data_IF_207243959644
#
_entry.id   IF_207243959644
#
_cell.length_a   1.000
_cell.length_b   1.000
_cell.length_c   1.000
_cell.angle_alpha   90.00
_cell.angle_beta   90.00
_cell.angle_gamma   90.00
#
_symmetry.space_group_name_H-M   'P 1'
#
loop_
_entity.id
_entity.type
_entity.pdbx_description
1 polymer ?
#
# COMPACT_ATOMS: atom_id res chain seq x y z
N UNK A 1 18.91 7.15 19.76
CA UNK A 1 18.07 7.59 20.61
C UNK A 1 17.01 8.72 20.08
N UNK A 2 16.20 8.87 19.05
CA UNK A 2 15.03 9.55 18.42
C UNK A 2 14.51 10.01 19.51
N UNK A 3 14.11 11.41 19.86
CA UNK A 3 13.37 11.65 20.95
C UNK A 3 11.80 11.45 20.79
N UNK A 4 10.73 10.83 21.20
CA UNK A 4 9.75 10.57 20.85
C UNK A 4 8.46 11.64 21.50
N UNK A 5 9.01 12.88 22.59
CA UNK A 5 8.25 13.24 22.89
C UNK A 5 7.33 14.09 22.10
N UNK A 6 7.77 14.17 20.98
CA UNK A 6 6.55 15.01 20.16
C UNK A 6 5.34 14.01 19.62
N UNK A 7 5.21 12.68 19.75
CA UNK A 7 4.50 11.92 19.56
C UNK A 7 2.72 12.16 20.04
N UNK A 8 3.30 12.92 21.65
CA UNK A 8 1.79 13.22 21.91
C UNK A 8 0.83 14.27 21.18
N UNK A 9 1.79 15.03 20.41
CA UNK A 9 1.21 16.11 19.88
C UNK A 9 0.97 16.13 18.48
N UNK A 10 1.26 14.75 17.75
CA UNK A 10 0.79 14.50 16.33
C UNK A 10 0.04 13.09 16.32
N UNK A 11 0.08 12.15 16.86
CA UNK A 11 -1.26 11.35 17.34
C UNK A 11 -1.67 11.01 18.59
N UNK A 12 -3.27 11.02 18.26
CA UNK A 12 -3.99 11.19 19.77
C UNK A 12 -4.39 10.69 20.58
N UNK A 13 -3.54 8.83 20.34
CA UNK A 13 -3.63 7.64 21.08
C UNK A 13 -1.87 7.23 21.27
N UNK A 14 -0.79 8.84 21.40
CA UNK A 14 0.23 7.75 21.68
C UNK A 14 1.09 6.71 23.01
N UNK A 15 -0.07 6.59 23.63
CA UNK A 15 -0.10 4.98 24.64
C UNK A 15 -0.30 3.82 23.74
N UNK A 16 -0.94 4.04 22.86
CA UNK A 16 -1.75 2.43 22.14
C UNK A 16 -0.35 2.55 20.90
N UNK A 17 -0.19 3.80 20.65
CA UNK A 17 1.21 3.61 19.30
C UNK A 17 2.76 4.12 20.30
N UNK A 18 3.23 3.46 21.04
CA UNK A 18 4.54 3.51 21.24
C UNK A 18 5.52 4.24 20.87
N UNK A 19 5.99 3.30 19.52
CA UNK A 19 6.70 3.35 18.53
C UNK A 19 6.40 3.77 17.26
N UNK A 20 7.70 4.43 16.75
CA UNK A 20 7.64 4.86 15.41
C UNK A 20 9.10 3.53 14.83
N UNK A 21 8.09 3.18 13.63
CA UNK A 21 8.54 2.45 12.46
C UNK A 21 8.66 3.44 11.70
N UNK A 22 10.02 3.29 10.63
CA UNK A 22 10.36 3.45 9.38
C UNK A 22 9.63 2.86 8.38
N UNK A 23 8.69 3.98 7.20
CA UNK A 23 7.92 3.29 6.06
C UNK A 23 8.62 2.79 5.01
N UNK A 24 10.28 3.36 5.23
CA UNK A 24 11.10 3.10 3.66
C UNK A 24 11.02 4.12 2.84
N UNK A 25 10.65 5.38 3.10
CA UNK A 25 10.52 6.32 2.54
C UNK A 25 11.49 7.79 3.07
N UNK A 26 12.30 8.08 2.12
CA UNK A 26 13.37 8.72 2.61
C UNK A 26 13.31 10.33 1.60
N UNK A 27 13.75 11.23 2.30
CA UNK A 27 14.31 12.68 1.41
C UNK A 27 15.41 13.37 2.20
N UNK A 28 16.46 12.87 0.70
CA UNK A 28 17.60 13.31 0.84
C UNK A 28 18.11 14.52 0.28
N UNK A 29 19.13 15.32 0.72
CA UNK A 29 19.92 16.58 -0.16
C UNK A 29 20.74 15.96 -1.27
N UNK A 30 20.69 16.25 -2.42
CA UNK A 30 21.48 15.16 -3.08
C UNK A 30 23.23 15.01 -2.73
N UNK A 31 23.63 16.49 -1.92
CA UNK A 31 25.23 16.29 -1.77
C UNK A 31 25.19 14.85 -0.53
N UNK A 32 24.27 14.93 -0.14
CA UNK A 32 24.36 14.20 1.78
C UNK A 32 24.31 12.78 1.02
N UNK A 33 23.18 12.30 -0.08
CA UNK A 33 22.94 11.13 -0.73
C UNK A 33 24.39 10.63 -1.12
N UNK A 34 25.06 11.45 -1.72
CA UNK A 34 26.18 11.00 -2.64
C UNK A 34 27.15 10.64 -1.64
N UNK A 35 27.55 11.53 -0.51
CA UNK A 35 28.44 11.29 0.33
C UNK A 35 28.36 10.05 1.31
N UNK A 36 27.13 9.67 1.56
CA UNK A 36 26.88 8.39 2.04
C UNK A 36 27.04 7.10 1.27
N UNK A 37 26.54 7.27 -0.09
CA UNK A 37 26.60 6.20 -1.18
C UNK A 37 28.10 5.75 -1.72
N UNK A 38 28.68 6.87 -1.60
CA UNK A 38 30.36 6.87 -2.38
C UNK A 38 31.91 7.05 -1.39
N UNK A 39 31.04 7.48 -0.46
CA UNK A 39 32.30 7.97 0.47
C UNK A 39 32.52 6.98 1.57
N UNK A 40 31.34 7.31 2.09
CA UNK A 40 31.41 6.78 4.05
C UNK A 40 31.13 5.05 3.72
N UNK A 41 29.38 4.72 2.98
CA UNK A 41 29.25 4.02 3.24
C UNK A 41 29.08 2.91 1.89
N UNK A 42 30.31 2.48 1.20
CA UNK A 42 30.56 1.74 -0.13
C UNK A 42 29.91 0.69 -0.39
N UNK A 43 30.25 -0.38 1.11
CA UNK A 43 30.25 -1.08 1.58
C UNK A 43 28.54 -1.97 2.36
N UNK A 44 27.96 -0.74 2.09
CA UNK A 44 26.36 -1.25 2.65
C UNK A 44 25.43 -0.92 1.40
N UNK A 45 24.64 -1.92 1.75
CA UNK A 45 23.31 -2.73 0.50
C UNK A 45 22.23 -1.97 1.01
N UNK A 46 22.30 -1.61 2.26
CA UNK A 46 20.07 -1.37 2.64
C UNK A 46 20.71 -0.15 3.26
N UNK A 47 19.44 0.54 2.99
CA UNK A 47 19.28 2.00 3.35
C UNK A 47 18.79 2.23 4.94
N UNK A 48 17.67 0.93 5.20
CA UNK A 48 17.06 1.24 6.45
C UNK A 48 18.54 0.79 7.74
N UNK A 49 18.71 -0.89 7.24
CA UNK A 49 19.36 -1.28 8.56
C UNK A 49 20.56 -1.03 8.72
N UNK A 50 21.53 -0.08 7.59
CA UNK A 50 23.00 0.08 7.46
C UNK A 50 23.52 1.67 7.28
N UNK A 51 22.60 2.04 6.06
CA UNK A 51 22.75 3.46 5.77
C UNK A 51 22.21 4.51 6.92
N UNK A 52 21.36 4.66 7.38
CA UNK A 52 20.41 5.20 8.32
C UNK A 52 21.31 5.05 9.58
N UNK A 53 21.13 4.02 10.01
CA UNK A 53 21.67 4.07 11.61
C UNK A 53 23.10 4.74 11.72
N UNK A 54 23.66 4.30 10.51
CA UNK A 54 25.15 5.03 10.91
C UNK A 54 24.72 6.72 10.55
N UNK A 55 24.13 7.23 9.96
CA UNK A 55 24.08 8.89 9.28
C UNK A 55 23.36 9.37 10.44
N UNK A 56 23.05 9.25 11.27
CA UNK A 56 22.13 9.68 12.34
C UNK A 56 23.58 10.09 13.12
N UNK A 57 24.55 9.42 13.22
CA UNK A 57 25.79 9.84 13.94
C UNK A 57 26.31 11.27 13.29
N UNK A 58 26.17 11.22 12.01
CA UNK A 58 26.86 12.52 11.52
C UNK A 58 26.44 13.26 10.70
N UNK A 59 25.54 12.70 10.56
CA UNK A 59 24.19 13.60 9.50
C UNK A 59 22.79 14.14 10.29
N UNK A 60 22.43 15.30 10.13
CA UNK A 60 20.81 15.52 10.49
C UNK A 60 20.01 15.22 10.18
N UNK A 61 19.80 14.26 10.89
CA UNK A 61 18.48 13.15 10.36
C UNK A 61 17.04 13.39 10.99
N UNK A 62 16.25 13.75 10.28
CA UNK A 62 14.54 14.28 11.01
C UNK A 62 13.86 12.86 10.50
N UNK A 63 13.18 12.36 11.53
CA UNK A 63 11.69 12.20 11.64
C UNK A 63 10.54 12.65 11.03
N UNK A 64 9.84 12.22 10.12
CA UNK A 64 8.28 12.68 9.84
C UNK A 64 7.26 12.10 9.79
N UNK A 65 6.30 12.06 10.70
CA UNK A 65 5.18 11.19 11.24
C UNK A 65 4.21 10.95 9.88
N UNK A 66 4.13 10.37 9.89
CA UNK A 66 2.82 9.66 8.61
C UNK A 66 1.87 9.18 9.30
N UNK A 67 0.63 9.48 9.74
CA UNK A 67 -0.97 8.78 10.10
C UNK A 67 -2.08 8.28 9.06
N UNK A 68 -1.89 8.41 7.70
CA UNK A 68 -2.65 7.20 7.25
C UNK A 68 -2.83 5.82 6.83
N UNK A 69 -3.48 5.61 6.36
CA UNK A 69 -3.48 3.94 6.16
C UNK A 69 -1.71 3.49 4.94
N UNK A 70 -1.60 2.44 5.81
CA UNK A 70 -0.45 2.02 5.08
C UNK A 70 -0.58 0.90 5.45
N UNK A 71 -0.61 -0.17 4.22
CA UNK A 71 -0.10 -1.79 4.96
C UNK A 71 1.11 -2.22 3.94
N UNK A 72 1.54 -3.04 4.47
CA UNK A 72 2.99 -3.69 4.00
C UNK A 72 2.38 -5.24 3.22
N UNK A 73 2.34 -5.40 1.50
CA UNK A 73 1.95 -6.00 0.90
C UNK A 73 3.27 -6.92 0.11
N UNK A 74 3.89 -7.44 0.85
CA UNK A 74 4.89 -8.10 0.47
C UNK A 74 5.04 -9.41 0.66
N UNK A 75 4.28 -9.72 1.73
CA UNK A 75 3.60 -11.47 1.83
C UNK A 75 2.59 -11.69 1.13
N UNK A 76 2.54 -13.03 0.71
CA UNK A 76 1.30 -13.90 -0.12
C UNK A 76 0.21 -13.74 0.92
N UNK A 77 0.41 -13.69 2.03
CA UNK A 77 -0.73 -13.33 3.13
C UNK A 77 -1.21 -11.95 3.61
N UNK A 78 -0.64 -10.99 3.63
CA UNK A 78 -1.00 -9.48 3.36
C UNK A 78 -1.73 -9.03 1.86
N UNK A 79 -0.85 -9.43 0.95
CA UNK A 79 -1.05 -9.02 -0.09
C UNK A 79 -2.96 -9.25 -0.37
N UNK A 80 -3.26 -10.79 -0.23
CA UNK A 80 -4.35 -11.84 -0.34
C UNK A 80 -5.43 -10.32 0.68
N UNK A 81 -4.63 -10.42 2.25
CA UNK A 81 -6.09 -9.92 2.96
C UNK A 81 -5.94 -8.15 2.56
N UNK A 82 -4.66 -7.66 1.73
CA UNK A 82 -5.14 -5.95 1.52
C UNK A 82 -6.28 -5.74 0.38
N UNK A 83 -6.01 -6.96 -0.92
CA UNK A 83 -7.02 -6.67 -1.66
C UNK A 83 -8.27 -7.33 -1.47
N UNK A 84 -9.04 -8.18 -0.90
CA UNK A 84 -9.87 -8.48 -0.14
C UNK A 84 -10.83 -7.11 0.90
N UNK A 85 -9.76 -6.87 1.52
CA UNK A 85 -10.13 -5.71 2.12
C UNK A 85 -11.04 -4.41 1.49
N UNK A 86 -10.62 -4.22 0.22
CA UNK A 86 -11.09 -3.49 -0.87
C UNK A 86 -12.60 -3.80 -0.64
N UNK A 87 -12.99 -5.27 -0.55
CA UNK A 87 -14.47 -5.01 -0.72
C UNK A 87 -15.31 -4.91 0.81
N UNK A 88 -14.87 -4.49 1.93
CA UNK A 88 -15.04 -4.27 3.15
C UNK A 88 -16.13 -2.87 2.73
N UNK A 89 -17.00 -2.39 3.92
CA UNK A 89 -17.39 -0.61 4.30
C UNK A 89 -17.47 -0.86 5.46
N UNK A 90 -17.00 0.31 5.86
CA UNK A 90 -16.87 1.56 4.84
C UNK A 90 -15.26 0.54 4.69
N UNK A 91 -14.24 0.63 3.30
CA UNK A 91 -13.10 0.37 3.01
C UNK A 91 -12.34 1.28 3.78
N UNK A 92 -10.48 0.44 4.16
CA UNK A 92 -9.97 1.16 4.62
C UNK A 92 -9.30 1.91 3.69
N UNK A 93 -9.01 1.54 2.43
CA UNK A 93 -8.39 2.67 1.47
C UNK A 93 -9.18 2.69 0.19
N UNK A 94 -8.80 4.02 -0.60
CA UNK A 94 -9.84 4.54 -1.80
C UNK A 94 -9.34 4.76 -2.62
N UNK A 95 -9.72 4.57 -3.83
CA UNK A 95 -9.24 4.54 -5.34
C UNK A 95 -9.97 5.33 -6.18
N UNK A 96 -11.16 5.56 -5.25
CA UNK A 96 -11.91 6.94 -6.21
C UNK A 96 -12.11 8.25 -5.73
N UNK A 97 -10.74 8.68 -4.68
CA UNK A 97 -10.49 9.96 -3.83
C UNK A 97 -10.10 11.00 -5.79
N UNK A 98 -10.55 11.95 -5.81
CA UNK A 98 -10.26 12.50 -7.26
C UNK A 98 -9.21 13.97 -6.95
N UNK A 99 -8.73 13.76 -5.75
CA UNK A 99 -7.78 14.90 -5.38
C UNK A 99 -6.16 13.87 -5.53
N UNK A 100 -6.32 12.95 -5.29
CA UNK A 100 -4.82 11.87 -5.52
C UNK A 100 -5.56 10.57 -6.16
N UNK A 101 -5.83 10.98 -7.62
CA UNK A 101 -5.83 9.39 -8.50
C UNK A 101 -5.02 8.85 -8.44
N UNK A 102 -4.94 7.61 -8.42
CA UNK A 102 -4.15 6.22 -8.79
C UNK A 102 -4.63 5.98 -10.19
N UNK A 103 -2.86 5.91 -11.25
CA UNK A 103 -3.07 5.86 -12.43
C UNK A 103 -2.58 4.32 -12.85
N UNK A 104 -3.08 3.96 -14.15
CA UNK A 104 -2.81 3.10 -14.72
C UNK A 104 -2.89 2.99 -15.95
N UNK A 105 -2.14 2.21 -16.75
CA UNK A 105 -2.22 2.29 -18.49
C UNK A 105 -3.85 1.48 -18.99
N UNK A 106 -4.32 3.18 -19.47
CA UNK A 106 -5.41 2.97 -19.99
C UNK A 106 -5.24 1.98 -21.14
N UNK A 107 -6.49 1.14 -21.24
CA UNK A 107 -6.33 0.13 -21.97
C UNK A 107 -8.42 -0.37 -22.50
N UNK A 108 -8.85 1.00 -22.78
CA UNK A 108 -10.15 0.96 -23.45
C UNK A 108 -10.82 -0.50 -23.82
N UNK A 109 -10.95 -1.03 -22.75
CA UNK A 109 -11.91 -2.06 -22.50
C UNK A 109 -13.27 -2.50 -22.38
N UNK A 110 -14.03 -3.10 -23.06
CA UNK A 110 -15.46 -3.05 -23.28
C UNK A 110 -16.35 -3.03 -21.85
N UNK A 111 -17.66 -2.94 -21.12
CA UNK A 111 -17.54 -2.96 -19.89
C UNK A 111 -18.44 -4.50 -19.92
N UNK A 112 -18.21 -4.75 -18.37
CA UNK A 112 -18.40 -6.34 -17.62
C UNK A 112 -19.69 -6.59 -18.34
N UNK A 113 -19.72 -8.26 -18.84
CA UNK A 113 -20.84 -8.57 -19.31
C UNK A 113 -21.70 -9.51 -18.43
N UNK A 114 -22.70 -9.27 -17.65
CA UNK A 114 -23.72 -10.04 -16.55
C UNK A 114 -24.40 -11.20 -17.31
N UNK A 115 -24.69 -12.40 -16.78
CA UNK A 115 -25.54 -12.91 -17.22
C UNK A 115 -25.76 -13.85 -15.93
N UNK A 116 -27.31 -13.53 -15.13
CA UNK A 116 -27.72 -14.00 -14.19
C UNK A 116 -26.89 -14.57 -12.95
N UNK A 117 -25.88 -13.27 -12.66
CA UNK A 117 -24.53 -13.27 -11.43
C UNK A 117 -25.61 -13.38 -10.11
N UNK A 118 -25.05 -14.17 -9.40
CA UNK A 118 -24.86 -13.50 -7.60
C UNK A 118 -23.70 -12.61 -7.34
N UNK A 119 -23.85 -11.34 -6.69
CA UNK A 119 -22.64 -10.86 -5.91
C UNK A 119 -23.07 -10.26 -5.12
N UNK A 120 -22.07 -10.46 -4.18
CA UNK A 120 -22.24 -9.66 -3.03
C UNK A 120 -20.01 -9.54 -2.34
N UNK A 121 -20.30 -8.43 -1.82
CA UNK A 121 -18.93 -8.00 -1.26
C UNK A 121 -18.27 -8.16 -2.38
N UNK A 122 -18.35 -7.91 -3.46
CA UNK A 122 -17.56 -7.94 -4.33
C UNK A 122 -16.80 -6.86 -5.12
N UNK A 123 -15.70 -6.69 -6.04
CA UNK A 123 -14.88 -5.88 -7.06
C UNK A 123 -14.86 -6.04 -8.57
N UNK A 124 -15.50 -5.61 -9.42
CA UNK A 124 -15.23 -6.33 -10.64
C UNK A 124 -14.78 -5.48 -11.66
N UNK A 125 -13.39 -5.72 -12.31
CA UNK A 125 -12.88 -4.70 -13.41
C UNK A 125 -13.45 -4.94 -14.41
N UNK A 126 -12.81 -4.10 -15.45
CA UNK A 126 -13.60 -3.89 -16.44
C UNK A 126 -13.14 -5.46 -17.51
N UNK A 127 -13.95 -5.38 -18.50
CA UNK A 127 -13.68 -6.52 -19.28
C UNK A 127 -14.07 -7.87 -19.38
N UNK A 128 -14.72 -7.84 -17.99
CA UNK A 128 -15.12 -9.38 -17.21
C UNK A 128 -16.38 -10.20 -18.13
N UNK A 129 -16.27 -10.97 -18.60
CA UNK A 129 -17.82 -12.00 -18.66
C UNK A 129 -17.90 -13.07 -17.61
N UNK A 130 -19.04 -12.86 -17.25
CA UNK A 130 -19.57 -13.40 -16.06
C UNK A 130 -21.28 -14.11 -16.37
N UNK A 131 -20.83 -15.20 -16.14
CA UNK A 131 -22.11 -16.14 -16.47
C UNK A 131 -22.76 -17.08 -15.45
N UNK A 132 -23.76 -17.15 -15.13
CA UNK A 132 -24.64 -18.03 -14.09
C UNK A 132 -23.73 -18.53 -12.92
N UNK A 133 -23.10 -17.38 -12.44
CA UNK A 133 -21.78 -17.64 -11.00
C UNK A 133 -22.47 -16.58 -9.92
N UNK A 134 -21.66 -17.40 -8.58
CA UNK A 134 -21.74 -16.42 -7.21
C UNK A 134 -20.20 -16.45 -7.13
N UNK A 135 -20.47 -14.92 -6.39
CA UNK A 135 -19.16 -14.15 -6.01
C UNK A 135 -19.30 -13.33 -4.84
N UNK A 136 -18.63 -14.08 -3.60
CA UNK A 136 -18.67 -13.70 -2.64
C UNK A 136 -17.59 -12.87 -2.00
N UNK A 137 -17.27 -11.75 -1.45
CA UNK A 137 -15.86 -11.14 -1.01
C UNK A 137 -14.34 -11.88 -1.57
N UNK A 138 -14.84 -11.10 -3.33
CA UNK A 138 -13.83 -11.12 -4.28
C UNK A 138 -13.54 -10.02 -4.78
N UNK A 139 -12.37 -10.43 -5.36
CA UNK A 139 -11.56 -9.13 -6.53
C UNK A 139 -11.70 -9.67 -7.58
N UNK A 140 -12.62 -9.30 -8.60
CA UNK A 140 -12.47 -10.03 -10.09
C UNK A 140 -11.39 -8.75 -11.11
N UNK A 141 -10.49 -9.55 -11.31
CA UNK A 141 -8.96 -8.68 -11.98
C UNK A 141 -9.89 -8.51 -13.96
N UNK A 142 -9.87 -7.82 -14.52
CA UNK A 142 -9.41 -7.39 -15.78
C UNK A 142 -9.39 -8.69 -16.60
N UNK A 143 -10.63 -8.54 -17.43
CA UNK A 143 -10.78 -9.41 -18.49
C UNK A 143 -10.75 -11.04 -18.40
N UNK A 144 -11.62 -10.92 -16.56
CA UNK A 144 -11.83 -12.70 -16.25
C UNK A 144 -13.01 -13.07 -17.25
N UNK A 145 -12.81 -14.57 -17.01
CA UNK A 145 -14.44 -15.54 -17.35
C UNK A 145 -14.69 -16.32 -16.85
N UNK A 146 -15.94 -15.90 -15.94
CA UNK A 146 -16.32 -17.21 -14.96
C UNK A 146 -17.56 -17.57 -15.34
N UNK A 147 -17.41 -18.93 -15.46
CA UNK A 147 -18.55 -20.06 -16.04
C UNK A 147 -19.60 -19.99 -15.59
N UNK A 148 -20.90 -20.27 -15.71
CA UNK A 148 -22.02 -20.74 -14.94
C UNK A 148 -21.57 -21.88 -13.88
N UNK A 149 -22.04 -22.04 -12.98
CA UNK A 149 -22.14 -22.87 -12.38
C UNK A 149 -20.54 -22.82 -10.91
N UNK A 150 -19.62 -21.64 -11.31
CA UNK A 150 -19.09 -21.25 -10.60
C UNK A 150 -19.09 -20.62 -9.22
N UNK A 151 -18.88 -20.78 -8.18
CA UNK A 151 -18.84 -19.94 -6.73
C UNK A 151 -17.29 -19.22 -6.89
N UNK A 152 -17.09 -18.16 -6.22
CA UNK A 152 -15.88 -17.49 -6.29
C UNK A 152 -16.36 -16.64 -4.81
#
# INVERSE_FOLDING_TARGET
RVETNFLSYAIDDAQKYPYLASMGIYVFKKDALLDLLKSKYTQSHDFGSEILPRAVLDHSVQARIFTGWGEDVGTIKSFFDANLALTEQPSKFDFYDPKTPFFTAPRCLPPTQLDKCKMKYAFISDGCLLRECNIEHSVIGVCSRVSSGCEL
#
